data_IF_211414534340
#
_entry.id   IF_211414534340
#
_cell.length_a   1.000
_cell.length_b   1.000
_cell.length_c   1.000
_cell.angle_alpha   90.00
_cell.angle_beta   90.00
_cell.angle_gamma   90.00
#
_symmetry.space_group_name_H-M   'P 1'
#
loop_
_entity.id
_entity.type
_entity.pdbx_description
1 polymer ?
#
# COMPACT_ATOMS: atom_id res chain seq x y z
N UNK A 1 -49.12 -14.49 85.45
CA UNK A 1 -47.52 -14.89 85.20
C UNK A 1 -47.27 -15.69 83.63
N UNK A 2 -47.06 -15.39 82.82
CA UNK A 2 -45.87 -15.70 81.48
C UNK A 2 -46.24 -14.68 80.46
N UNK A 3 -45.05 -13.99 80.35
CA UNK A 3 -44.34 -13.13 79.60
C UNK A 3 -44.18 -13.39 78.13
N UNK A 4 -44.98 -13.19 77.15
CA UNK A 4 -44.43 -13.59 75.40
C UNK A 4 -43.84 -12.54 75.23
N UNK A 5 -42.46 -12.78 74.82
CA UNK A 5 -41.87 -11.48 74.34
C UNK A 5 -41.77 -11.31 72.93
N UNK A 6 -42.07 -10.09 71.95
CA UNK A 6 -41.99 -9.58 71.23
C UNK A 6 -40.56 -9.52 70.77
N UNK A 7 -40.32 -10.54 69.67
CA UNK A 7 -39.02 -10.87 69.02
C UNK A 7 -39.43 -9.92 67.84
N UNK A 8 -38.80 -8.79 67.91
CA UNK A 8 -38.73 -7.59 66.45
C UNK A 8 -37.64 -8.36 65.94
N UNK A 9 -37.96 -9.03 64.68
CA UNK A 9 -36.72 -9.48 63.54
C UNK A 9 -36.71 -7.98 62.66
N UNK A 10 -35.86 -7.47 62.80
CA UNK A 10 -34.85 -6.72 62.10
C UNK A 10 -34.47 -7.23 60.68
N UNK A 11 -35.23 -7.40 59.33
CA UNK A 11 -34.55 -8.54 58.64
C UNK A 11 -33.65 -6.97 57.68
N UNK A 12 -32.84 -6.78 57.88
CA UNK A 12 -31.46 -6.00 57.15
C UNK A 12 -31.51 -6.22 55.48
N UNK A 13 -32.21 -6.31 54.70
CA UNK A 13 -31.68 -6.01 53.19
C UNK A 13 -30.46 -5.25 53.12
N UNK A 14 -30.03 -6.18 52.76
CA UNK A 14 -28.89 -5.75 52.15
C UNK A 14 -28.79 -5.98 50.68
N UNK A 15 -29.49 -4.85 50.55
CA UNK A 15 -29.81 -4.38 48.67
C UNK A 15 -28.00 -4.39 48.06
N UNK A 16 -27.17 -5.53 47.63
CA UNK A 16 -25.77 -5.34 46.82
C UNK A 16 -26.79 -5.04 45.96
N UNK A 17 -26.91 -3.37 45.37
CA UNK A 17 -26.45 -3.08 43.85
C UNK A 17 -24.91 -3.29 43.71
N UNK A 18 -25.15 -4.27 42.70
CA UNK A 18 -23.56 -4.53 41.98
C UNK A 18 -23.36 -3.15 41.38
N UNK A 19 -22.54 -2.44 41.21
CA UNK A 19 -22.66 -1.50 40.20
C UNK A 19 -21.58 -1.88 39.60
N UNK A 20 -22.20 -2.57 38.33
CA UNK A 20 -21.36 -2.94 36.61
C UNK A 20 -20.19 -2.00 36.53
N UNK A 21 -19.45 -2.07 36.94
CA UNK A 21 -18.08 -1.23 36.43
C UNK A 21 -18.39 -1.17 34.89
N UNK A 22 -18.60 0.11 34.73
CA UNK A 22 -18.20 0.46 33.11
C UNK A 22 -17.37 -0.53 32.51
N UNK A 23 -17.71 -1.09 31.32
CA UNK A 23 -16.85 -2.58 30.66
C UNK A 23 -15.72 -1.29 30.28
N UNK A 24 -14.53 -1.20 31.04
CA UNK A 24 -13.76 -0.63 29.90
C UNK A 24 -13.40 -0.71 28.70
N UNK A 25 -13.52 0.16 27.85
CA UNK A 25 -13.74 -0.43 26.73
C UNK A 25 -11.79 -0.20 26.18
N UNK A 26 -11.24 -1.70 26.45
CA UNK A 26 -9.65 -1.84 26.44
C UNK A 26 -9.51 -1.55 24.86
N UNK A 27 -8.99 -0.45 23.95
CA UNK A 27 -8.72 -0.39 22.55
C UNK A 27 -8.25 -1.56 22.85
N UNK A 28 -7.92 -2.05 21.19
CA UNK A 28 -7.12 -3.19 20.65
C UNK A 28 -6.88 -2.31 19.36
N UNK A 29 -5.73 -3.52 19.15
CA UNK A 29 -4.79 -2.75 18.01
C UNK A 29 -4.53 -3.84 16.99
N UNK A 30 -5.32 -3.38 15.62
CA UNK A 30 -5.86 -4.61 14.45
C UNK A 30 -4.21 -4.48 13.58
N UNK A 31 -3.46 -5.03 13.48
CA UNK A 31 -2.42 -5.02 12.33
C UNK A 31 -2.58 -5.79 11.25
N UNK A 32 -2.88 -4.41 10.12
CA UNK A 32 -3.24 -4.58 8.21
C UNK A 32 -1.82 -4.85 7.73
N UNK A 33 -1.38 -5.77 7.38
CA UNK A 33 0.02 -6.29 6.75
C UNK A 33 -0.49 -6.90 5.38
N UNK A 34 0.41 -6.72 4.48
CA UNK A 34 0.19 -7.57 3.20
C UNK A 34 1.27 -8.33 3.48
N UNK A 35 0.76 -9.94 2.38
CA UNK A 35 1.13 -11.31 3.25
C UNK A 35 0.46 -12.56 2.49
N UNK A 36 -0.53 -11.47 1.73
CA UNK A 36 -1.41 -12.72 0.55
C UNK A 36 -0.62 -12.83 -0.72
N UNK A 37 0.09 -13.36 -1.28
CA UNK A 37 0.62 -13.49 -2.66
C UNK A 37 -0.57 -15.07 -2.87
N UNK A 38 -0.39 -15.20 -4.27
CA UNK A 38 -0.86 -16.43 -5.00
C UNK A 38 0.17 -17.76 -5.00
N UNK A 39 1.29 -17.18 -5.26
CA UNK A 39 2.53 -18.63 -4.60
C UNK A 39 3.55 -17.53 -3.94
N UNK A 40 3.59 -18.22 -2.42
CA UNK A 40 4.33 -17.54 -1.28
C UNK A 40 5.23 -18.21 -1.61
N UNK A 41 6.49 -17.14 -1.72
CA UNK A 41 7.60 -17.17 -1.42
C UNK A 41 8.66 -17.31 -0.29
N UNK A 42 9.60 -17.80 -0.17
CA UNK A 42 9.96 -18.19 1.70
C UNK A 42 10.59 -16.92 2.09
N UNK A 43 10.23 -15.55 1.69
CA UNK A 43 10.00 -14.06 2.05
C UNK A 43 9.07 -14.11 2.47
N UNK A 44 7.75 -14.17 1.75
CA UNK A 44 7.01 -13.36 2.61
C UNK A 44 6.37 -14.43 2.99
N UNK A 45 6.83 -15.92 3.00
CA UNK A 45 6.57 -16.66 4.66
C UNK A 45 7.29 -16.61 5.52
N UNK A 46 8.57 -15.10 5.72
CA UNK A 46 8.86 -15.09 7.24
C UNK A 46 8.75 -13.70 7.12
N UNK A 47 8.54 -12.81 6.27
CA UNK A 47 7.56 -11.81 6.40
C UNK A 47 6.39 -12.37 7.80
N UNK A 48 5.36 -12.80 6.98
CA UNK A 48 3.86 -13.45 7.70
C UNK A 48 4.26 -13.68 9.33
N UNK A 49 4.88 -14.89 9.28
CA UNK A 49 5.75 -14.89 10.59
C UNK A 49 6.24 -14.06 11.42
N UNK A 50 7.24 -13.09 10.80
CA UNK A 50 7.78 -11.86 11.72
C UNK A 50 6.82 -10.82 12.42
N UNK A 51 5.60 -10.74 11.53
CA UNK A 51 4.57 -9.84 12.13
C UNK A 51 3.70 -10.43 12.45
N UNK A 52 2.98 -12.16 12.65
CA UNK A 52 3.00 -13.04 13.37
C UNK A 52 3.34 -12.89 15.03
N UNK A 53 4.58 -12.70 15.02
CA UNK A 53 5.66 -13.00 16.25
C UNK A 53 5.69 -11.39 16.86
N UNK A 54 5.78 -10.53 15.91
CA UNK A 54 5.34 -9.07 16.43
C UNK A 54 3.96 -8.42 17.17
N UNK A 55 2.67 -8.92 16.13
CA UNK A 55 1.38 -9.03 17.09
C UNK A 55 1.67 -10.12 18.63
N UNK A 56 1.96 -10.99 18.64
CA UNK A 56 2.02 -12.06 20.07
C UNK A 56 2.37 -10.69 21.04
N UNK A 57 3.75 -10.64 20.83
CA UNK A 57 4.50 -9.71 21.54
C UNK A 57 4.07 -8.41 21.95
N UNK A 58 2.71 -7.68 21.33
CA UNK A 58 2.05 -6.69 21.34
C UNK A 58 0.75 -7.04 22.08
N UNK A 59 0.39 -8.67 21.81
CA UNK A 59 -0.98 -8.94 22.66
C UNK A 59 -0.28 -9.05 23.91
N UNK A 60 0.55 -8.69 25.04
CA UNK A 60 0.93 -9.18 26.14
C UNK A 60 0.22 -7.36 26.84
N UNK A 61 0.10 -6.32 26.43
CA UNK A 61 -0.32 -5.05 26.55
C UNK A 61 -1.58 -4.84 25.85
N UNK A 62 -2.09 -4.89 24.66
CA UNK A 62 -3.12 -4.46 23.94
C UNK A 62 -3.47 -6.02 23.28
N UNK A 63 -4.91 -6.07 23.06
CA UNK A 63 -5.23 -7.15 22.50
C UNK A 63 -5.14 -7.23 21.07
N UNK A 64 -4.37 -8.00 20.61
CA UNK A 64 -3.90 -7.66 18.96
C UNK A 64 -4.34 -8.90 18.03
N UNK A 65 -4.84 -8.20 16.88
CA UNK A 65 -5.12 -9.38 16.06
C UNK A 65 -4.80 -8.88 14.82
N UNK A 66 -4.45 -10.18 13.85
CA UNK A 66 -3.52 -9.90 12.43
C UNK A 66 -4.31 -10.31 11.48
N UNK A 67 -4.32 -9.34 10.36
CA UNK A 67 -4.84 -9.62 9.25
C UNK A 67 -4.04 -9.70 8.04
N UNK A 68 -3.99 -10.24 6.91
CA UNK A 68 -3.04 -10.42 5.92
C UNK A 68 -4.07 -10.39 4.78
N UNK A 69 -3.56 -8.58 4.18
CA UNK A 69 -4.46 -8.93 2.68
C UNK A 69 -3.40 -8.76 1.52
N UNK A 70 -4.06 -8.71 0.13
CA UNK A 70 -3.16 -8.45 -0.53
C UNK A 70 -2.09 -6.54 -0.51
N UNK A 71 -1.59 -7.07 -1.67
CA UNK A 71 -0.75 -5.85 -1.57
C UNK A 71 -1.56 -4.95 -2.51
N UNK A 72 -0.72 -3.82 -2.73
CA UNK A 72 -1.57 -2.56 -3.34
C UNK A 72 -1.29 -3.11 -5.10
N UNK A 73 -0.58 -3.55 -5.52
CA UNK A 73 0.25 -4.00 -6.94
C UNK A 73 -1.03 -3.10 -7.99
N UNK A 74 -1.60 -3.87 -8.56
CA UNK A 74 -2.65 -3.85 -9.64
C UNK A 74 -4.02 -2.62 -9.58
N UNK A 75 -3.93 -3.00 -8.04
CA UNK A 75 -5.31 -2.56 -7.50
C UNK A 75 -5.73 -1.10 -8.58
N UNK A 76 -7.00 -1.16 -9.13
CA UNK A 76 -7.42 0.12 -9.44
C UNK A 76 -7.71 1.65 -9.23
N UNK A 77 -7.46 1.87 -7.65
CA UNK A 77 -7.41 2.80 -6.87
C UNK A 77 -5.75 3.40 -7.46
N UNK A 78 -4.46 2.60 -7.06
CA UNK A 78 -3.83 3.05 -7.69
C UNK A 78 -3.54 3.24 -9.60
N UNK A 79 -4.49 2.99 -10.54
CA UNK A 79 -4.06 3.02 -11.29
C UNK A 79 -4.94 4.66 -12.09
N UNK A 80 -6.03 4.62 -10.79
CA UNK A 80 -6.39 5.99 -10.95
C UNK A 80 -5.45 7.20 -10.55
N UNK A 81 -4.38 7.20 -9.29
CA UNK A 81 -4.04 7.93 -8.88
C UNK A 81 -2.91 7.86 -10.17
N UNK A 82 -2.48 7.04 -10.70
CA UNK A 82 -1.44 7.71 -11.55
C UNK A 82 -2.00 8.06 -12.52
N UNK A 83 -3.16 7.68 -12.96
CA UNK A 83 -3.66 8.37 -14.08
C UNK A 83 -4.05 10.10 -13.70
N UNK A 84 -4.17 10.46 -12.43
CA UNK A 84 -4.68 11.72 -12.14
C UNK A 84 -3.27 12.63 -12.44
N UNK A 85 -1.82 11.55 -12.03
CA UNK A 85 -0.64 12.19 -11.85
C UNK A 85 -0.18 12.20 -13.24
N UNK A 86 -0.37 11.82 -13.97
CA UNK A 86 -0.12 11.91 -15.59
C UNK A 86 -0.94 13.25 -15.96
N UNK A 87 -2.48 13.34 -15.94
CA UNK A 87 -3.05 14.38 -16.35
C UNK A 87 -2.69 15.75 -15.82
N UNK A 88 -2.30 15.62 -14.91
CA UNK A 88 -1.75 17.00 -14.56
C UNK A 88 -0.72 17.57 -14.66
N UNK A 89 0.34 16.51 -15.64
CA UNK A 89 2.00 16.98 -16.57
C UNK A 89 1.27 18.12 -17.26
N UNK A 90 -0.21 17.97 -17.88
CA UNK A 90 -0.29 19.18 -18.83
C UNK A 90 -1.42 18.68 -20.29
N UNK A 91 -2.04 19.40 -21.20
CA UNK A 91 -2.97 19.24 -21.82
C UNK A 91 -3.14 18.46 -23.08
N UNK A 92 -1.84 17.99 -23.52
CA UNK A 92 -1.95 17.44 -24.70
C UNK A 92 -1.46 15.68 -24.32
N UNK A 93 -2.30 15.05 -24.39
CA UNK A 93 -2.20 13.50 -23.82
C UNK A 93 -2.01 12.65 -24.94
N UNK A 94 -2.52 12.58 -25.95
CA UNK A 94 -2.03 12.34 -27.60
C UNK A 94 -0.60 12.63 -28.14
N UNK A 95 -0.35 13.10 -27.32
CA UNK A 95 1.50 13.76 -27.99
C UNK A 95 2.51 13.39 -26.81
N UNK A 96 1.76 12.95 -25.50
CA UNK A 96 2.81 12.78 -24.31
C UNK A 96 2.91 11.12 -23.96
N UNK A 97 4.36 10.95 -23.72
CA UNK A 97 4.67 9.48 -23.42
C UNK A 97 4.40 9.16 -21.92
N UNK A 98 3.77 8.43 -21.62
CA UNK A 98 4.09 8.46 -20.08
C UNK A 98 4.62 7.01 -19.96
N UNK A 99 5.84 6.83 -18.66
CA UNK A 99 7.05 5.99 -18.26
C UNK A 99 6.55 6.01 -16.98
N UNK A 100 5.83 4.97 -17.12
CA UNK A 100 5.60 4.43 -15.43
C UNK A 100 7.01 3.60 -14.66
N UNK A 101 7.95 3.91 -13.92
CA UNK A 101 8.51 3.33 -12.90
C UNK A 101 8.64 2.81 -11.71
N UNK A 102 9.09 1.30 -11.37
CA UNK A 102 8.87 1.09 -10.13
C UNK A 102 10.46 0.82 -9.40
N UNK A 103 10.15 0.84 -8.04
CA UNK A 103 11.58 0.26 -7.50
C UNK A 103 12.59 -1.30 -8.22
N UNK A 104 11.54 -2.15 -8.88
CA UNK A 104 11.69 -3.27 -9.21
C UNK A 104 12.85 -4.00 -7.91
N UNK A 105 12.33 -5.74 -7.86
CA UNK A 105 12.62 -6.67 -7.06
C UNK A 105 14.42 -7.53 -7.23
N UNK A 106 14.96 -8.02 -7.16
CA UNK A 106 16.48 -8.45 -7.43
C UNK A 106 16.17 -9.31 -8.78
N UNK A 107 15.16 -10.56 -8.33
CA UNK A 107 14.92 -11.70 -9.31
C UNK A 107 14.33 -11.41 -10.37
N UNK A 108 14.54 -12.32 -11.62
CA UNK A 108 13.61 -11.95 -12.84
C UNK A 108 12.80 -12.21 -12.75
N UNK A 109 12.41 -13.47 -11.96
CA UNK A 109 10.87 -14.18 -11.97
C UNK A 109 9.65 -13.29 -10.69
N UNK A 110 10.65 -12.36 -10.00
CA UNK A 110 9.47 -11.18 -9.22
C UNK A 110 9.66 -10.36 -9.80
N UNK A 111 10.44 -9.65 -11.09
CA UNK A 111 10.44 -8.59 -12.13
C UNK A 111 9.52 -8.53 -12.92
N UNK A 112 9.11 -9.98 -13.40
CA UNK A 112 8.41 -9.94 -14.83
C UNK A 112 6.63 -9.92 -13.72
N UNK A 113 6.62 -10.57 -12.69
CA UNK A 113 5.23 -10.23 -12.27
C UNK A 113 5.07 -8.57 -11.96
N UNK A 114 6.33 -8.30 -10.97
CA UNK A 114 6.02 -6.57 -10.78
C UNK A 114 5.63 -5.55 -12.34
N UNK A 115 6.39 -6.24 -13.72
CA UNK A 115 5.89 -5.62 -14.61
C UNK A 115 4.65 -5.98 -15.47
N UNK A 116 4.46 -7.11 -14.56
CA UNK A 116 3.10 -7.80 -15.28
C UNK A 116 1.66 -6.28 -14.21
N UNK A 117 1.86 -6.12 -13.53
CA UNK A 117 0.89 -5.10 -12.26
C UNK A 117 1.18 -3.70 -13.01
N UNK A 118 1.99 -3.61 -13.33
CA UNK A 118 2.83 -2.38 -14.11
C UNK A 118 2.18 -2.29 -15.52
N UNK A 119 2.32 -3.24 -16.51
CA UNK A 119 1.22 -3.54 -17.38
C UNK A 119 -0.56 -3.32 -17.22
N UNK A 120 -0.96 -3.78 -15.95
CA UNK A 120 -2.12 -3.69 -16.07
C UNK A 120 -2.41 -2.00 -15.91
N UNK A 121 -1.88 -1.25 -15.20
CA UNK A 121 -1.72 0.54 -14.57
C UNK A 121 -1.69 0.59 -16.21
N UNK A 122 -0.38 0.52 -16.67
CA UNK A 122 -0.14 1.41 -18.06
C UNK A 122 -1.23 0.75 -19.04
N UNK A 123 -2.09 -0.28 -19.31
CA UNK A 123 -2.99 -0.07 -20.27
C UNK A 123 -4.02 0.51 -19.68
N UNK A 124 -4.37 0.84 -18.56
CA UNK A 124 -5.79 1.51 -17.57
C UNK A 124 -5.08 2.92 -18.42
N UNK A 125 -3.89 3.63 -18.22
CA UNK A 125 -3.76 5.06 -18.16
C UNK A 125 -3.74 4.60 -19.75
N UNK A 126 -3.44 4.24 -20.58
CA UNK A 126 -3.50 4.49 -22.04
C UNK A 126 -4.37 4.61 -22.66
N UNK A 127 -5.89 3.58 -22.07
CA UNK A 127 -7.30 3.74 -22.88
C UNK A 127 -7.85 5.22 -21.73
N UNK A 128 -7.71 4.99 -20.43
CA UNK A 128 -8.80 6.52 -19.82
C UNK A 128 -8.08 8.06 -20.58
N UNK A 129 -6.66 7.81 -20.21
CA UNK A 129 -5.86 9.02 -20.28
C UNK A 129 -5.45 9.44 -22.07
N UNK A 130 -5.92 8.70 -22.30
CA UNK A 130 -5.60 8.83 -24.15
C UNK A 130 -4.17 9.53 -24.58
N UNK A 131 -3.14 8.97 -23.58
CA UNK A 131 -1.84 8.85 -23.78
C UNK A 131 -1.36 8.61 -25.06
N UNK A 132 0.03 9.26 -25.79
CA UNK A 132 0.14 8.71 -26.91
C UNK A 132 0.45 7.12 -27.07
N UNK A 133 1.33 7.51 -25.75
CA UNK A 133 1.60 5.99 -25.28
C UNK A 133 2.16 5.60 -23.93
N UNK A 134 2.15 4.61 -23.33
CA UNK A 134 2.48 4.51 -21.97
C UNK A 134 3.51 3.15 -21.70
N UNK A 135 4.57 3.95 -21.03
CA UNK A 135 5.69 2.46 -21.09
C UNK A 135 5.59 2.34 -19.21
N UNK A 136 6.46 1.44 -19.26
CA UNK A 136 6.54 0.60 -17.91
C UNK A 136 7.58 0.06 -17.90
N UNK A 137 8.75 0.21 -16.77
CA UNK A 137 9.63 -0.58 -16.44
C UNK A 137 10.45 -0.55 -14.72
N UNK A 138 11.48 -1.09 -14.40
CA UNK A 138 11.57 -1.73 -13.33
C UNK A 138 12.81 -0.67 -12.89
N UNK A 139 13.29 0.29 -12.16
CA UNK A 139 14.31 0.39 -11.79
C UNK A 139 16.16 -0.60 -11.25
N UNK A 140 15.48 -1.52 -10.77
CA UNK A 140 16.19 -3.09 -10.13
C UNK A 140 17.15 -1.96 -9.40
N UNK A 141 17.09 -1.04 -8.35
CA UNK A 141 18.11 -0.12 -7.71
C UNK A 141 18.98 -1.00 -7.02
N UNK A 142 18.23 -1.77 -6.39
CA UNK A 142 18.58 -3.19 -5.48
C UNK A 142 19.35 -4.21 -6.09
N UNK A 143 19.12 -4.75 -7.33
CA UNK A 143 19.63 -5.89 -7.80
C UNK A 143 21.51 -5.77 -8.36
N UNK A 144 21.64 -6.57 -8.73
CA UNK A 144 23.42 -6.78 -9.60
C UNK A 144 23.95 -6.11 -10.66
N UNK A 145 24.80 -5.55 -10.34
CA UNK A 145 25.54 -4.17 -10.99
C UNK A 145 25.26 -4.35 -12.40
N UNK A 146 25.19 -5.91 -13.06
CA UNK A 146 24.93 -5.86 -14.35
C UNK A 146 23.26 -5.65 -15.09
N UNK A 147 22.57 -5.69 -14.35
CA UNK A 147 21.17 -6.34 -14.25
C UNK A 147 20.85 -4.82 -13.88
N UNK A 148 21.29 -3.86 -13.16
CA UNK A 148 20.26 -2.91 -12.63
C UNK A 148 21.42 -1.67 -14.04
N UNK A 149 22.49 -2.01 -14.73
CA UNK A 149 23.15 -1.24 -16.07
C UNK A 149 22.18 -1.30 -16.71
N UNK A 150 21.63 -2.36 -16.87
CA UNK A 150 20.75 -3.10 -18.30
C UNK A 150 19.48 -2.05 -17.93
N UNK A 151 18.54 -2.23 -16.57
CA UNK A 151 17.91 -1.29 -16.46
C UNK A 151 17.63 -0.25 -16.85
N UNK A 152 18.90 0.75 -16.39
CA UNK A 152 19.44 2.18 -16.23
C UNK A 152 19.06 2.65 -17.74
N UNK A 153 19.96 1.50 -18.56
CA UNK A 153 20.10 1.65 -20.35
C UNK A 153 18.88 1.77 -20.78
N UNK A 154 17.75 0.64 -20.02
CA UNK A 154 16.82 1.05 -21.18
C UNK A 154 15.42 1.87 -20.67
N UNK A 155 16.07 2.27 -19.29
CA UNK A 155 15.45 3.76 -19.00
C UNK A 155 15.97 4.67 -19.70
N UNK A 156 16.97 5.28 -20.00
CA UNK A 156 17.63 6.17 -20.71
C UNK A 156 17.05 6.16 -21.94
N UNK A 157 16.90 4.94 -22.40
CA UNK A 157 16.12 4.62 -24.28
C UNK A 157 15.53 4.97 -24.05
N UNK A 158 14.41 4.49 -23.47
CA UNK A 158 13.14 4.88 -22.89
C UNK A 158 12.11 6.50 -23.12
N UNK A 159 13.13 6.92 -22.15
CA UNK A 159 12.72 8.39 -21.98
C UNK A 159 13.14 9.36 -22.51
N UNK A 160 14.31 9.21 -23.39
CA UNK A 160 14.99 9.60 -24.80
C UNK A 160 13.78 9.85 -26.33
N UNK A 161 13.85 8.41 -26.37
CA UNK A 161 12.57 8.33 -27.01
C UNK A 161 11.34 9.16 -27.37
N UNK A 162 10.71 8.89 -25.89
CA UNK A 162 9.54 9.38 -25.36
C UNK A 162 9.79 11.15 -25.65
N UNK A 163 10.81 11.22 -25.54
CA UNK A 163 11.20 13.15 -25.64
C UNK A 163 11.31 13.13 -27.27
N UNK A 164 11.61 12.04 -28.03
CA UNK A 164 12.20 12.58 -29.37
C UNK A 164 10.20 12.57 -30.14
N UNK A 165 9.65 11.92 -29.33
CA UNK A 165 8.29 11.65 -30.18
C UNK A 165 7.26 12.78 -29.56
N UNK A 166 7.73 13.81 -28.84
CA UNK A 166 6.74 14.86 -27.98
C UNK A 166 7.25 14.88 -26.51
N UNK A 167 5.99 14.65 -25.59
CA UNK A 167 6.45 14.93 -24.16
C UNK A 167 6.47 13.53 -23.53
N UNK A 168 7.82 13.55 -22.82
CA UNK A 168 8.29 12.57 -21.57
C UNK A 168 7.44 13.09 -20.24
N UNK A 169 6.79 12.14 -19.88
CA UNK A 169 6.52 11.95 -18.16
C UNK A 169 6.71 10.74 -17.54
N UNK A 170 7.82 11.04 -16.69
CA UNK A 170 8.26 9.76 -15.62
C UNK A 170 7.09 9.71 -14.57
N UNK A 171 6.79 8.93 -14.34
CA UNK A 171 5.77 8.80 -12.60
C UNK A 171 6.52 7.70 -11.96
N UNK A 172 6.94 7.86 -10.85
CA UNK A 172 7.56 6.79 -9.78
C UNK A 172 6.53 6.23 -9.48
N UNK A 173 6.07 4.77 -9.45
CA UNK A 173 5.23 3.85 -8.89
C UNK A 173 5.93 3.22 -7.76
N UNK A 174 6.33 4.08 -6.66
CA UNK A 174 7.18 3.92 -5.72
C UNK A 174 5.97 4.77 -4.28
N UNK A 175 5.52 4.08 -3.51
CA UNK A 175 4.11 4.44 -2.72
C UNK A 175 4.48 5.91 -1.83
N UNK A 176 5.54 6.33 -1.10
CA UNK A 176 5.97 7.39 -0.81
C UNK A 176 6.95 7.98 -1.45
N UNK A 177 7.19 9.18 -1.34
CA UNK A 177 9.06 9.72 -1.71
C UNK A 177 9.50 9.14 -0.53
N UNK A 178 11.15 8.78 -0.96
CA UNK A 178 11.89 8.16 -0.38
C UNK A 178 13.66 8.56 -0.62
N UNK A 179 14.18 9.00 -1.79
CA UNK A 179 15.03 9.19 -2.25
C UNK A 179 15.68 8.16 -3.41
N UNK A 180 15.12 7.11 -3.75
CA UNK A 180 14.87 6.75 -5.38
C UNK A 180 14.72 7.17 -6.27
N UNK A 181 13.89 8.42 -6.38
CA UNK A 181 12.88 9.62 -7.59
C UNK A 181 14.92 10.35 -7.46
N UNK A 182 15.38 10.83 -6.67
CA UNK A 182 16.81 11.45 -6.90
C UNK A 182 17.74 10.03 -7.81
N UNK A 183 17.60 9.20 -7.44
CA UNK A 183 18.76 8.31 -8.29
C UNK A 183 17.41 8.05 -9.79
N UNK A 184 16.39 7.98 -10.14
CA UNK A 184 15.61 8.04 -11.18
C UNK A 184 15.60 9.20 -12.14
N UNK A 185 16.07 10.60 -11.34
CA UNK A 185 16.29 11.73 -12.09
C UNK A 185 17.73 12.07 -12.43
N UNK A 186 18.85 11.31 -11.87
CA UNK A 186 19.80 11.33 -12.48
C UNK A 186 20.69 10.37 -12.73
N UNK A 187 19.76 9.44 -12.82
CA UNK A 187 19.61 8.50 -14.52
C UNK A 187 19.36 9.13 -16.07
N UNK A 188 18.73 10.19 -15.73
CA UNK A 188 18.26 11.09 -17.48
C UNK A 188 18.71 12.18 -17.33
N UNK A 189 19.83 12.35 -16.47
CA UNK A 189 20.64 13.69 -16.70
C UNK A 189 20.54 13.68 -18.20
N UNK A 190 20.25 15.10 -18.50
CA UNK A 190 21.02 15.41 -20.04
C UNK A 190 19.73 15.53 -20.73
N UNK A 191 18.64 14.71 -20.50
CA UNK A 191 17.30 14.45 -21.33
C UNK A 191 15.85 15.29 -20.96
N UNK A 192 15.20 15.84 -21.69
CA UNK A 192 14.05 16.76 -21.42
C UNK A 192 12.72 15.74 -21.13
N UNK A 193 12.22 16.18 -19.73
CA UNK A 193 11.16 14.75 -19.76
C UNK A 193 10.53 15.95 -18.41
N UNK A 194 9.05 15.75 -18.05
CA UNK A 194 8.64 16.26 -16.65
C UNK A 194 8.49 15.12 -15.62
N UNK A 195 8.22 15.28 -14.54
CA UNK A 195 8.35 13.80 -13.18
C UNK A 195 7.25 14.15 -12.44
N UNK A 196 6.46 12.73 -12.34
CA UNK A 196 5.16 12.96 -11.61
C UNK A 196 5.60 12.86 -10.38
N UNK A 197 4.79 12.97 -8.94
CA UNK A 197 4.75 12.84 -8.04
C UNK A 197 4.25 11.00 -8.08
N UNK A 198 5.32 10.37 -6.58
CA UNK A 198 4.42 9.16 -5.81
C UNK A 198 3.09 8.80 -6.01
N UNK A 199 2.13 7.74 -5.35
CA UNK A 199 1.30 7.59 -4.93
C UNK A 199 1.04 8.24 -3.85
N UNK A 200 1.07 8.40 -2.57
CA UNK A 200 1.09 9.32 -1.66
C UNK A 200 1.90 10.77 -1.96
N UNK A 201 1.06 11.64 -1.30
CA UNK A 201 -0.40 11.46 -0.60
C UNK A 201 -1.17 11.33 -1.67
N UNK A 202 -2.48 10.56 -1.26
CA UNK A 202 -3.67 10.69 -2.18
C UNK A 202 -4.29 10.15 -1.66
N UNK A 203 -5.91 10.58 -1.81
CA UNK A 203 -6.97 10.08 -0.92
C UNK A 203 -7.36 8.41 -1.28
N UNK A 204 -6.93 8.54 -2.57
CA UNK A 204 -7.09 6.47 -2.77
C UNK A 204 -6.30 5.81 -2.08
N UNK A 205 -5.43 6.54 -1.45
CA UNK A 205 -4.21 5.11 -0.88
C UNK A 205 -5.37 4.76 0.63
N UNK A 206 -5.40 6.36 1.32
CA UNK A 206 -6.67 5.82 2.39
C UNK A 206 -7.71 5.01 2.10
N UNK A 207 -8.28 4.90 0.54
CA UNK A 207 -9.82 4.41 0.40
C UNK A 207 -8.93 2.70 0.37
N UNK A 208 -7.76 2.74 0.00
CA UNK A 208 -7.12 1.58 -0.16
C UNK A 208 -7.25 1.20 1.16
N UNK A 209 -6.64 1.28 2.45
CA UNK A 209 -6.63 0.76 3.96
C UNK A 209 -8.12 0.69 3.88
N UNK A 210 -9.16 1.38 4.18
CA UNK A 210 -10.42 1.23 4.12
C UNK A 210 -11.04 0.09 3.52
N UNK A 211 -10.77 -0.40 2.59
CA UNK A 211 -11.42 -1.62 1.40
C UNK A 211 -10.53 -2.56 1.93
N UNK A 212 -9.46 -2.61 2.39
CA UNK A 212 -8.73 -3.59 3.35
C UNK A 212 -9.24 -4.31 4.61
N UNK A 213 -9.36 -3.16 5.12
CA UNK A 213 -10.20 -3.45 6.30
C UNK A 213 -11.49 -4.32 6.64
N UNK A 214 -12.48 -3.80 5.77
CA UNK A 214 -13.73 -4.03 5.47
C UNK A 214 -13.81 -5.48 4.66
N UNK A 215 -12.57 -5.69 3.98
CA UNK A 215 -12.13 -7.41 3.50
C UNK A 215 -12.26 -8.21 4.52
N UNK A 216 -11.02 -7.34 4.93
CA UNK A 216 -10.79 -8.77 5.85
C UNK A 216 -11.23 -9.06 7.75
N UNK A 217 -12.45 -7.38 7.50
CA UNK A 217 -13.14 -7.97 8.97
C UNK A 217 -14.79 -8.21 8.74
N UNK A 218 -14.81 -8.17 7.66
CA UNK A 218 -16.40 -8.25 6.82
C UNK A 218 -17.45 -7.00 7.80
N UNK A 219 -16.92 -6.17 8.46
CA UNK A 219 -17.55 -4.31 9.03
C UNK A 219 -17.52 -3.83 8.02
N UNK A 220 -18.69 -2.94 8.18
CA UNK A 220 -18.54 -1.60 7.96
C UNK A 220 -19.02 -0.48 8.13
N UNK A 221 -17.87 0.94 8.49
CA UNK A 221 -18.45 1.93 9.51
C UNK A 221 -20.25 2.76 9.08
#
# INVERSE_FOLDING_TARGET
MIQKTIHCWLFLVLLFCSAATPAQEHGGLLLLAHGVEPEPSQRSTLWNKNVARLAEQLNEKFPTEVAFGKAMDDHPLVSEILLERALAMGTSPEKTTVILIAHGPNTEEENRRWLEDLATHAHYLHRQGRFHEVRYLTHRTDAPEAIRARAREAFRTAAQEASYHGKAVVIPVLLSAGGIEGAIRNDLKGLTFHFGQPPLPHPNVQRWVEAQYYQLTGQSF
#
